data_IF_484731222859
#
_entry.id   IF_484731222859
#
_cell.length_a   1.000
_cell.length_b   1.000
_cell.length_c   1.000
_cell.angle_alpha   90.00
_cell.angle_beta   90.00
_cell.angle_gamma   90.00
#
_symmetry.space_group_name_H-M   'P 1'
#
loop_
_entity.id
_entity.type
_entity.pdbx_description
1 polymer ?
#
# COMPACT_ATOMS: atom_id res chain seq x y z
N UNK A 1 5.56 -14.42 6.49
CA UNK A 1 5.11 -13.45 5.05
C UNK A 1 6.16 -13.26 4.37
N UNK A 2 5.59 -13.65 2.72
CA UNK A 2 6.59 -12.60 1.76
C UNK A 2 6.06 -11.53 1.20
N UNK A 3 6.95 -10.60 0.87
CA UNK A 3 6.81 -9.25 0.86
C UNK A 3 6.75 -9.34 -0.75
N UNK A 4 5.62 -8.87 -1.56
CA UNK A 4 6.41 -8.45 -3.04
C UNK A 4 6.43 -6.83 -3.43
N UNK A 5 6.52 -6.76 -4.60
CA UNK A 5 6.07 -4.98 -5.22
C UNK A 5 5.65 -5.48 -6.61
N UNK A 6 4.58 -4.39 -7.08
CA UNK A 6 3.97 -4.79 -8.45
C UNK A 6 3.58 -3.45 -8.74
N UNK A 7 3.77 -3.40 -9.84
CA UNK A 7 3.06 -2.00 -11.04
C UNK A 7 1.82 -2.50 -11.41
N UNK A 8 0.91 -1.28 -11.33
CA UNK A 8 -0.10 -1.25 -11.58
C UNK A 8 0.05 -1.12 -13.12
N UNK A 9 -1.17 -2.08 -13.82
CA UNK A 9 -1.01 -2.30 -15.31
C UNK A 9 -2.52 -1.58 -15.95
N UNK A 10 -3.51 -1.74 -15.43
CA UNK A 10 -5.28 -1.48 -15.86
C UNK A 10 -5.60 -1.58 -14.61
N UNK A 11 -6.87 -0.99 -15.03
CA UNK A 11 -8.42 -1.51 -14.39
C UNK A 11 -8.59 -0.41 -12.81
N UNK A 12 -10.05 -0.64 -12.65
CA UNK A 12 -9.80 0.38 -11.27
C UNK A 12 -10.27 -0.30 -9.91
N UNK A 13 -10.31 0.24 -8.49
CA UNK A 13 -10.60 0.12 -7.41
C UNK A 13 -11.91 -0.58 -7.85
N UNK A 14 -12.10 -1.88 -6.62
CA UNK A 14 -13.51 -2.52 -6.68
C UNK A 14 -13.33 -3.36 -5.88
N UNK A 15 -14.02 -2.91 -3.95
CA UNK A 15 -13.84 -3.02 -2.62
C UNK A 15 -14.88 -4.32 -3.05
N UNK A 16 -14.03 -5.69 -2.12
CA UNK A 16 -15.11 -6.47 -1.59
C UNK A 16 -15.38 -5.88 -0.22
N UNK A 17 -16.40 -5.63 0.17
CA UNK A 17 -17.05 -5.06 1.45
C UNK A 17 -16.61 -5.68 2.63
N UNK A 18 -16.57 -7.14 2.05
CA UNK A 18 -16.23 -8.32 3.51
C UNK A 18 -14.75 -8.39 4.02
N UNK A 19 -14.11 -7.67 3.56
CA UNK A 19 -12.51 -7.69 4.11
C UNK A 19 -12.44 -6.12 3.92
N UNK A 20 -12.46 -5.35 2.42
CA UNK A 20 -11.79 -4.42 2.43
C UNK A 20 -13.05 -2.80 3.01
N UNK A 21 -12.78 -2.46 3.67
CA UNK A 21 -13.57 -1.16 4.02
C UNK A 21 -13.22 0.04 3.44
N UNK A 22 -12.51 0.15 2.83
CA UNK A 22 -11.73 1.49 1.75
C UNK A 22 -10.35 0.85 1.68
N UNK A 23 -10.37 1.24 0.06
CA UNK A 23 -8.93 1.34 -0.88
C UNK A 23 -8.46 2.70 -1.70
N UNK A 24 -8.04 3.32 -1.71
CA UNK A 24 -7.31 4.53 -2.80
C UNK A 24 -5.67 4.26 -3.18
N UNK A 25 -5.79 5.21 -4.09
CA UNK A 25 -4.16 5.85 -3.84
C UNK A 25 -3.76 7.08 -3.49
N UNK A 26 -2.74 6.42 -3.17
CA UNK A 26 -2.13 7.84 -2.25
C UNK A 26 -0.47 8.33 -3.25
N UNK A 27 -0.58 9.44 -3.09
CA UNK A 27 0.79 10.23 -3.45
C UNK A 27 1.28 10.20 -2.64
N UNK A 28 3.08 10.16 -2.67
CA UNK A 28 3.92 10.22 -1.56
C UNK A 28 4.09 11.07 -0.40
N UNK A 29 3.21 12.08 -0.77
CA UNK A 29 3.01 13.12 0.01
C UNK A 29 1.65 12.86 0.96
N UNK A 30 0.56 12.42 0.63
CA UNK A 30 -0.47 12.39 1.06
C UNK A 30 -1.04 11.00 1.77
N UNK A 31 -0.12 10.08 2.18
CA UNK A 31 -0.01 8.83 2.90
C UNK A 31 -0.53 9.18 3.96
N UNK A 32 -1.89 7.95 4.66
CA UNK A 32 -2.39 8.26 5.46
C UNK A 32 -1.98 7.81 6.61
N UNK A 33 -1.94 7.47 7.67
CA UNK A 33 -1.94 6.40 9.25
C UNK A 33 -0.99 5.11 8.77
N UNK A 34 -0.32 4.98 8.63
CA UNK A 34 0.57 3.47 8.17
C UNK A 34 0.73 2.92 9.38
N UNK A 35 1.07 1.23 9.39
CA UNK A 35 1.22 0.43 10.06
C UNK A 35 3.09 0.68 11.01
N UNK A 36 2.98 0.11 12.49
CA UNK A 36 4.65 0.06 13.03
C UNK A 36 5.79 -0.43 12.09
N UNK A 37 6.92 0.35 12.31
CA UNK A 37 8.38 -0.31 12.07
C UNK A 37 8.32 -1.64 11.88
N UNK A 38 8.00 -2.23 12.68
CA UNK A 38 8.45 -3.96 13.07
C UNK A 38 7.79 -4.54 11.97
N UNK A 39 6.37 -4.14 11.08
CA UNK A 39 5.66 -5.07 10.43
C UNK A 39 6.31 -5.10 8.92
N UNK A 40 6.19 -6.00 8.26
CA UNK A 40 6.55 -6.24 7.09
C UNK A 40 5.47 -5.09 6.55
N UNK A 41 4.73 -5.03 6.59
CA UNK A 41 3.70 -3.86 5.22
C UNK A 41 4.45 -2.40 5.40
N UNK A 42 5.03 -1.90 6.88
CA UNK A 42 5.64 -0.69 6.93
C UNK A 42 7.31 -0.72 6.15
N UNK A 43 7.84 -1.84 6.03
CA UNK A 43 9.23 -2.17 5.39
C UNK A 43 8.77 -1.89 3.60
N UNK A 44 7.56 -2.23 3.09
CA UNK A 44 7.42 -2.22 1.82
C UNK A 44 7.08 -1.15 1.43
N UNK A 45 6.31 0.03 2.13
CA UNK A 45 5.68 0.76 2.04
C UNK A 45 7.25 1.85 2.57
N UNK A 46 7.60 1.94 3.56
CA UNK A 46 8.81 2.91 3.41
C UNK A 46 9.76 2.52 2.12
N UNK A 47 10.12 1.55 2.29
CA UNK A 47 11.24 0.76 0.42
C UNK A 47 10.47 1.49 -0.33
N UNK A 48 9.10 1.62 -0.84
CA UNK A 48 8.79 2.44 -1.93
C UNK A 48 8.74 3.98 -1.95
N UNK A 49 8.10 4.38 -0.68
CA UNK A 49 8.74 6.02 -0.55
C UNK A 49 10.19 6.81 -0.73
N UNK A 50 10.76 5.62 -0.44
CA UNK A 50 12.46 6.00 -0.12
C UNK A 50 13.02 5.76 -1.33
N UNK A 51 12.82 5.16 -3.01
CA UNK A 51 12.90 5.18 -4.11
C UNK A 51 12.77 6.11 -5.11
N UNK A 52 13.83 6.91 -5.85
CA UNK A 52 13.24 7.97 -5.99
C UNK A 52 12.31 7.51 -7.59
#
# INVERSE_FOLDING_TARGET
MLGFRARWVSGDIVCDTTEIMDANWYKRDEIPMIPGSISIARKLIDGWLLQR
#
